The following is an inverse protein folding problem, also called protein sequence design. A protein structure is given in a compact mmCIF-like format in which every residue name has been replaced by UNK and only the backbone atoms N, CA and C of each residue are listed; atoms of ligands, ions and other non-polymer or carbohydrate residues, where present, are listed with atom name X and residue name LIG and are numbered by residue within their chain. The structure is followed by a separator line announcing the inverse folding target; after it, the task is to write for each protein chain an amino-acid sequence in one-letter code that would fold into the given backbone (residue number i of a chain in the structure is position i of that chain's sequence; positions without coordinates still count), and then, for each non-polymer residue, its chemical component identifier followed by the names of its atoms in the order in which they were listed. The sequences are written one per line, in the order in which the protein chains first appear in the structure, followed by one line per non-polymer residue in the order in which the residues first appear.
data_IF_084494756837
#
_entry.id   IF_084494756837
#
_cell.length_a   1.000
_cell.length_b   1.000
_cell.length_c   1.000
_cell.angle_alpha   90.00
_cell.angle_beta   90.00
_cell.angle_gamma   90.00
#
_symmetry.space_group_name_H-M   'P 1'
#
loop_
_entity.id
_entity.type
_entity.pdbx_description
1 polymer ?
#
# COMPACT_ATOMS: atom_id res chain seq x y z
N UNK A 1 -4.66 16.64 13.06
CA UNK A 1 -5.71 16.16 11.56
C UNK A 1 -5.47 14.83 11.40
N UNK A 2 -6.48 14.23 11.12
CA UNK A 2 -6.48 12.86 11.06
C UNK A 2 -5.89 12.14 9.83
N UNK A 3 -5.21 11.46 9.66
CA UNK A 3 -4.11 10.75 9.08
C UNK A 3 -4.96 9.53 8.22
N UNK A 4 -5.06 9.41 7.15
CA UNK A 4 -5.71 8.50 6.28
C UNK A 4 -4.48 6.87 6.39
N UNK A 5 -4.64 6.17 7.21
CA UNK A 5 -4.47 4.78 7.15
C UNK A 5 -5.12 3.39 6.75
N UNK A 6 -4.54 2.72 6.56
CA UNK A 6 -5.08 1.36 5.99
C UNK A 6 -4.47 0.02 6.02
N UNK A 7 -5.13 -1.21 6.21
CA UNK A 7 -4.42 -2.39 6.37
C UNK A 7 -3.50 -3.09 4.99
N UNK A 8 -3.44 -4.17 5.11
CA UNK A 8 -3.10 -5.02 4.14
C UNK A 8 -4.03 -5.05 3.58
N UNK A 9 -5.14 -5.27 4.02
CA UNK A 9 -6.61 -5.92 3.25
C UNK A 9 -7.08 -4.30 2.27
N UNK A 10 -6.49 -3.22 2.78
CA UNK A 10 -7.19 -2.05 2.42
C UNK A 10 -6.52 -1.53 1.39
N UNK A 11 -5.04 -2.19 1.02
CA UNK A 11 -3.86 -2.03 0.09
C UNK A 11 -3.80 -2.86 -0.72
N UNK A 12 -3.62 -3.93 -0.67
CA UNK A 12 -3.71 -5.10 -1.16
C UNK A 12 -5.20 -5.87 -2.12
N UNK A 13 -5.13 -6.05 -3.21
CA UNK A 13 -6.30 -6.82 -3.79
C UNK A 13 -6.63 -8.40 -3.23
N UNK A 14 -7.53 -8.77 -3.04
CA UNK A 14 -7.69 -10.31 -2.57
C UNK A 14 -8.89 -10.84 -4.00
N UNK A 15 -9.07 -12.04 -4.12
CA UNK A 15 -10.68 -12.14 -4.70
C UNK A 15 -11.76 -11.81 -4.60
N UNK A 16 -11.99 -11.44 -3.14
CA UNK A 16 -13.10 -10.83 -2.61
C UNK A 16 -13.05 -9.41 -2.46
N UNK A 17 -12.28 -8.53 -2.87
CA UNK A 17 -11.75 -7.64 -2.06
C UNK A 17 -11.41 -6.42 -2.86
N UNK A 18 -11.40 -5.60 -3.31
CA UNK A 18 -10.41 -4.53 -4.09
C UNK A 18 -9.73 -3.74 -3.39
N UNK A 19 -8.52 -3.65 -2.99
CA UNK A 19 -7.52 -2.67 -2.64
C UNK A 19 -7.16 -1.62 -3.34
N UNK A 20 -6.54 -0.18 -2.61
CA UNK A 20 -5.72 0.32 -3.46
C UNK A 20 -5.01 0.05 -5.21
N UNK A 21 -4.85 -1.18 -4.87
CA UNK A 21 -3.50 -1.61 -5.85
C UNK A 21 -4.07 -2.98 -6.55
N UNK A 22 -3.82 -3.29 -7.67
CA UNK A 22 -4.81 -4.22 -8.40
C UNK A 22 -3.66 -5.74 -7.89
N UNK A 23 -2.94 -6.19 -6.92
CA UNK A 23 -1.96 -6.77 -6.41
C UNK A 23 -2.09 -7.74 -5.19
N UNK A 24 -1.78 -8.57 -5.56
CA UNK A 24 -2.32 -9.51 -4.08
C UNK A 24 -1.74 -8.90 -2.89
N UNK A 25 -2.05 -9.15 -1.72
CA UNK A 25 -0.78 -8.64 -0.52
C UNK A 25 0.28 -9.25 -0.27
N UNK A 26 0.98 -10.84 -1.05
CA UNK A 26 2.10 -11.52 -1.29
C UNK A 26 3.14 -10.34 -1.93
N UNK A 27 2.12 -9.65 -2.88
CA UNK A 27 3.27 -8.99 -3.83
C UNK A 27 3.53 -7.63 -3.09
N UNK A 28 2.65 -6.67 -2.23
CA UNK A 28 2.82 -5.99 -1.83
C UNK A 28 3.77 -6.07 -0.56
N UNK A 29 3.64 -7.12 0.28
CA UNK A 29 5.06 -7.40 0.81
C UNK A 29 6.31 -7.65 0.06
N UNK A 30 6.32 -8.22 -0.51
CA UNK A 30 7.46 -8.13 -1.66
C UNK A 30 7.94 -6.84 -1.83
N UNK A 31 6.97 -6.26 -2.66
CA UNK A 31 7.80 -4.69 -2.76
C UNK A 31 8.07 -3.82 -1.82
N UNK A 32 7.74 -4.13 -0.52
CA UNK A 32 8.06 -3.47 0.79
C UNK A 32 9.29 -3.76 1.12
N UNK A 33 9.43 -5.54 0.85
CA UNK A 33 11.06 -5.75 1.47
C UNK A 33 12.41 -5.37 -0.16
N UNK A 34 11.29 -4.91 -1.07
CA UNK A 34 12.57 -4.63 -2.35
C UNK A 34 12.55 -2.78 -1.93
N UNK A 35 12.16 -2.51 -1.13
CA UNK A 35 12.03 -0.93 -1.39
C UNK A 35 11.26 -0.08 -2.59
N UNK A 36 10.46 -0.80 -2.83
CA UNK A 36 9.60 -0.33 -3.81
C UNK A 36 8.52 0.44 -3.66
N UNK A 37 8.06 -0.13 -2.48
CA UNK A 37 6.58 0.26 -1.98
C UNK A 37 6.77 0.97 -0.20
N UNK A 38 5.74 2.05 -0.42
CA UNK A 38 6.08 2.42 1.22
C UNK A 38 5.80 2.02 2.01
N UNK A 39 6.89 2.07 2.92
CA UNK A 39 6.92 1.17 4.27
C UNK A 39 5.36 1.12 5.40
N UNK A 40 5.19 0.09 5.75
CA UNK A 40 4.32 0.18 6.70
C UNK A 40 4.58 0.41 7.66
N UNK A 41 3.86 0.89 8.68
CA UNK A 41 4.62 1.14 10.20
C UNK A 41 3.12 0.88 11.28
N UNK A 42 3.45 0.82 12.54
CA UNK A 42 3.04 -0.15 13.21
C UNK A 42 1.84 0.85 14.29
N UNK A 43 0.43 1.12 14.43
CA UNK A 43 -0.45 1.81 15.32
C UNK A 43 -0.35 0.99 16.49
N UNK A 44 0.05 -0.32 16.82
CA UNK A 44 -0.35 -0.95 18.21
C UNK A 44 0.68 -1.92 18.10
N UNK A 45 0.48 -3.10 18.91
CA UNK A 45 1.07 -3.85 18.88
C UNK A 45 1.51 -5.21 17.83
N UNK A 46 -0.15 -4.92 17.29
CA UNK A 46 -0.18 -6.11 16.41
C UNK A 46 -0.76 -5.45 14.98
N UNK A 47 -0.78 -4.21 14.99
CA UNK A 47 -1.59 -3.41 14.30
C UNK A 47 -0.42 -2.75 12.95
N UNK A 48 -0.25 -3.72 12.04
CA UNK A 48 0.63 -3.02 10.88
C UNK A 48 -0.45 -1.92 9.52
N UNK A 49 -0.06 -0.75 9.70
CA UNK A 49 -0.86 -0.01 8.57
C UNK A 49 0.22 1.05 7.93
N UNK A 50 -0.36 1.23 6.62
CA UNK A 50 0.40 2.42 5.75
C UNK A 50 -0.52 3.31 5.49
N UNK A 51 0.42 4.60 5.28
CA UNK A 51 -0.05 6.04 5.36
C UNK A 51 -0.74 5.50 3.90
N UNK A 52 -1.90 5.87 3.73
CA UNK A 52 -2.69 5.70 2.47
C UNK A 52 -2.22 7.36 1.59
N UNK A 53 -2.10 8.09 2.22
CA UNK A 53 -1.61 9.27 1.62
C UNK A 53 -0.09 9.31 0.50
N UNK A 54 0.48 8.03 1.39
CA UNK A 54 1.88 7.73 0.83
C UNK A 54 1.41 6.66 -0.38
N UNK A 55 0.68 5.92 0.36
CA UNK A 55 0.14 5.32 -0.92
C UNK A 55 -0.28 5.48 -2.39
N UNK A 56 -0.76 6.36 -2.36
CA UNK A 56 -1.68 7.30 -3.19
C UNK A 56 -0.39 8.04 -4.26
N UNK A 57 0.49 8.81 -3.57
CA UNK A 57 1.51 9.17 -4.42
C UNK A 57 2.13 8.58 -4.47
N UNK A 58 2.55 7.11 -4.14
CA UNK A 58 3.18 6.41 -4.95
C UNK A 58 2.62 5.62 -6.25
N UNK A 59 1.34 5.48 -6.42
CA UNK A 59 0.09 5.11 -7.20
C UNK A 59 0.65 6.29 -8.22
N UNK A 60 0.60 7.63 -7.92
CA UNK A 60 0.77 8.77 -8.81
C UNK A 60 2.07 8.41 -9.53
N UNK A 61 3.25 8.49 -9.07
CA UNK A 61 4.40 8.05 -9.26
C UNK A 61 4.72 7.23 -10.42
N UNK A 62 4.00 5.86 -9.84
CA UNK A 62 4.30 4.55 -11.03
C UNK A 62 2.96 5.07 -12.29
N UNK A 63 2.23 5.86 -12.12
CA UNK A 63 1.46 6.10 -13.56
C UNK A 63 2.18 6.71 -14.69
N UNK A 64 2.63 8.15 -13.71
CA UNK A 64 3.04 9.04 -14.49
C UNK A 64 4.86 8.21 -14.89
N UNK A 65 5.34 7.49 -14.45
CA UNK A 65 6.49 6.40 -15.11
C UNK A 65 6.09 5.08 -16.49
N UNK A 66 4.47 4.96 -16.08
CA UNK A 66 3.96 4.36 -17.34
C UNK A 66 3.44 5.08 -18.56
N UNK A 67 3.64 6.37 -18.59
CA UNK A 67 3.38 6.74 -19.52
C UNK A 67 4.06 7.58 -20.01
N UNK A 68 5.21 7.31 -19.69
CA UNK A 68 6.78 7.78 -20.28
C UNK A 68 6.68 7.16 -21.71
#
# INVERSE_FOLDING_TARGET
MAQRVGRISDVASTKDKQGRVPVSPATVWRWVAEGKFPKPFKLGANVTVWDMDAVDSWIARQSEGASA
#
